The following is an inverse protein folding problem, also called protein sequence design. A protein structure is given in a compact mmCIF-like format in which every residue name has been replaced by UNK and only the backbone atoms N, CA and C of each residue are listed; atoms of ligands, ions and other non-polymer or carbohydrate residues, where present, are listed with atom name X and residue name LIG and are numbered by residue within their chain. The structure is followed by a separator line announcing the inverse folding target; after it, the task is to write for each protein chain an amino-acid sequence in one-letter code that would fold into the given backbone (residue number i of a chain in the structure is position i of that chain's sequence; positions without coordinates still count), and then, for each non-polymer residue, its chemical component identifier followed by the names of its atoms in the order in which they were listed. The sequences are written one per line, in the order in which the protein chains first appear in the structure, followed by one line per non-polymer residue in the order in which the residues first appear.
data_IF_323480203543
#
_entry.id   IF_323480203543
#
_cell.length_a   1.000
_cell.length_b   1.000
_cell.length_c   1.000
_cell.angle_alpha   90.00
_cell.angle_beta   90.00
_cell.angle_gamma   90.00
#
_symmetry.space_group_name_H-M   'P 1'
#
loop_
_entity.id
_entity.type
_entity.pdbx_description
1 polymer ?
#
# COMPACT_ATOMS: atom_id res chain seq x y z
N UNK A 1 27.49 24.91 -44.60
CA UNK A 1 26.25 23.81 -44.79
C UNK A 1 25.79 22.61 -43.81
N UNK A 2 27.12 22.69 -43.25
CA UNK A 2 27.06 21.17 -42.01
C UNK A 2 26.58 21.31 -40.73
N UNK A 3 26.38 22.82 -40.33
CA UNK A 3 26.13 23.12 -38.49
C UNK A 3 24.18 22.81 -38.67
N UNK A 4 23.60 23.37 -39.59
CA UNK A 4 21.88 22.89 -39.82
C UNK A 4 21.96 21.54 -38.97
N UNK A 5 23.06 20.80 -39.58
CA UNK A 5 23.08 18.87 -39.53
C UNK A 5 23.18 18.78 -38.32
N UNK A 6 24.15 18.78 -37.70
CA UNK A 6 24.68 18.61 -36.48
C UNK A 6 23.48 19.17 -35.28
N UNK A 7 23.07 20.57 -35.49
CA UNK A 7 22.21 20.64 -34.15
C UNK A 7 20.94 20.16 -34.39
N UNK A 8 19.84 19.86 -35.68
CA UNK A 8 19.52 18.86 -35.93
C UNK A 8 19.47 17.22 -35.24
N UNK A 9 20.45 16.74 -35.69
CA UNK A 9 20.87 15.52 -34.98
C UNK A 9 20.57 15.79 -33.88
N UNK A 10 21.36 16.50 -33.08
CA UNK A 10 21.43 17.06 -31.14
C UNK A 10 19.94 17.43 -30.75
N UNK A 11 19.28 18.07 -31.37
CA UNK A 11 18.22 18.04 -31.37
C UNK A 11 17.25 16.72 -31.51
N UNK A 12 17.05 15.89 -32.25
CA UNK A 12 16.80 14.40 -32.63
C UNK A 12 17.15 13.53 -31.36
N UNK A 13 18.11 13.38 -31.26
CA UNK A 13 18.71 12.63 -30.12
C UNK A 13 18.59 13.32 -28.55
N UNK A 14 18.44 14.84 -28.55
CA UNK A 14 18.22 14.72 -26.84
C UNK A 14 16.23 14.62 -26.88
N UNK A 15 15.74 14.56 -27.99
CA UNK A 15 14.35 14.30 -27.87
C UNK A 15 14.29 12.58 -27.56
N UNK A 16 15.16 11.95 -28.19
CA UNK A 16 15.07 10.17 -28.31
C UNK A 16 15.57 10.02 -26.73
N UNK A 17 16.48 10.81 -25.94
CA UNK A 17 16.87 10.65 -24.99
C UNK A 17 15.93 10.94 -23.63
N UNK A 18 15.38 12.14 -24.28
CA UNK A 18 14.34 12.49 -22.95
C UNK A 18 12.97 11.56 -23.01
N UNK A 19 12.67 10.72 -24.00
CA UNK A 19 11.69 9.78 -24.15
C UNK A 19 12.44 8.26 -23.77
N UNK A 20 13.26 8.33 -23.38
CA UNK A 20 13.76 6.85 -22.63
C UNK A 20 14.12 7.46 -21.53
N UNK A 21 14.45 8.40 -20.86
CA UNK A 21 14.36 8.70 -19.41
C UNK A 21 12.86 9.08 -18.94
N UNK A 22 11.88 9.17 -19.87
CA UNK A 22 10.42 9.31 -19.06
C UNK A 22 10.06 7.76 -19.30
N UNK A 23 10.10 7.19 -20.15
CA UNK A 23 9.80 5.80 -20.35
C UNK A 23 10.49 5.15 -18.49
N UNK A 24 11.51 5.43 -18.80
CA UNK A 24 12.39 5.14 -17.30
C UNK A 24 11.60 5.59 -16.08
N UNK A 25 11.36 6.53 -15.91
CA UNK A 25 10.78 7.34 -14.87
C UNK A 25 9.36 6.74 -14.35
N UNK A 26 8.88 6.38 -15.48
CA UNK A 26 7.46 5.69 -15.64
C UNK A 26 7.63 3.80 -15.19
N UNK A 27 8.52 3.28 -15.55
CA UNK A 27 9.06 1.82 -15.42
C UNK A 27 8.93 1.88 -13.86
N UNK A 28 9.90 2.89 -13.19
CA UNK A 28 10.05 2.98 -11.94
C UNK A 28 9.24 3.21 -11.45
N UNK A 29 8.19 4.34 -11.57
CA UNK A 29 6.83 4.53 -10.70
C UNK A 29 5.90 3.58 -11.12
N UNK A 30 5.35 2.93 -12.21
CA UNK A 30 5.15 1.66 -12.29
C UNK A 30 5.62 0.44 -11.46
N UNK A 31 6.54 0.16 -11.43
CA UNK A 31 7.35 -1.04 -10.31
C UNK A 31 6.62 -0.39 -9.46
N UNK A 32 7.53 0.95 -8.48
CA UNK A 32 6.94 1.28 -7.55
C UNK A 32 5.56 1.49 -6.59
N UNK A 33 4.49 1.42 -8.03
CA UNK A 33 3.06 0.97 -7.87
C UNK A 33 2.57 -0.38 -7.53
N UNK A 34 3.20 -1.33 -8.11
CA UNK A 34 2.96 -2.66 -8.42
C UNK A 34 3.54 -3.40 -6.68
N UNK A 35 4.42 -2.84 -6.35
CA UNK A 35 4.97 -3.32 -5.09
C UNK A 35 4.33 -2.31 -3.89
N UNK A 36 3.55 -1.14 -4.11
CA UNK A 36 2.96 0.16 -3.28
C UNK A 36 1.50 -0.84 -3.35
N UNK A 37 1.06 -1.75 -4.20
CA UNK A 37 -0.19 -2.58 -4.00
C UNK A 37 -0.19 -3.66 -3.10
N UNK A 38 1.34 -4.73 -3.72
CA UNK A 38 1.53 -5.91 -2.86
C UNK A 38 2.21 -5.10 -1.30
N UNK A 39 2.55 -4.10 -0.96
CA UNK A 39 2.63 -3.64 0.30
C UNK A 39 1.38 -3.06 0.86
N UNK A 40 0.34 -2.45 0.38
CA UNK A 40 -0.61 -2.37 0.90
C UNK A 40 -1.30 -3.45 0.87
N UNK A 41 -1.56 -4.48 0.29
CA UNK A 41 -1.90 -6.31 0.30
C UNK A 41 -1.52 -6.97 1.76
N UNK A 42 -0.05 -6.71 2.04
CA UNK A 42 0.40 -7.03 3.37
C UNK A 42 0.09 -6.06 4.51
N UNK A 43 -0.19 -4.75 4.51
CA UNK A 43 -0.05 -4.06 5.66
C UNK A 43 -2.13 -3.99 5.80
N UNK A 44 -2.37 -3.97 4.73
CA UNK A 44 -4.31 -4.16 4.66
C UNK A 44 -4.69 -5.52 5.51
N UNK A 45 -3.61 -6.54 5.02
CA UNK A 45 -3.93 -7.89 5.95
C UNK A 45 -4.25 -7.86 7.10
N UNK A 46 -2.97 -7.21 7.16
CA UNK A 46 -3.21 -7.16 8.93
C UNK A 46 -3.95 -5.94 9.79
N UNK A 47 -3.86 -4.89 9.10
CA UNK A 47 -4.95 -3.91 9.52
C UNK A 47 -6.51 -4.68 8.99
N UNK A 48 -7.00 -5.17 7.99
CA UNK A 48 -8.01 -5.58 8.12
C UNK A 48 -8.51 -6.61 8.97
N UNK A 49 -7.20 -7.82 9.42
CA UNK A 49 -7.32 -8.72 10.82
C UNK A 49 -7.67 -7.75 12.10
N UNK A 50 -6.89 -7.10 12.41
CA UNK A 50 -7.50 -6.22 13.16
C UNK A 50 -8.63 -5.35 13.49
N UNK A 51 -9.05 -4.93 12.14
CA UNK A 51 -10.47 -4.45 11.86
C UNK A 51 -11.33 -5.40 12.30
N UNK A 52 -11.64 -6.38 11.82
CA UNK A 52 -12.37 -7.52 12.16
C UNK A 52 -12.66 -7.96 13.24
N UNK A 53 -11.55 -7.97 14.25
CA UNK A 53 -11.41 -8.33 15.91
C UNK A 53 -12.19 -7.37 16.32
N UNK A 54 -11.76 -5.59 16.52
CA UNK A 54 -12.61 -4.90 16.73
C UNK A 54 -13.61 -4.66 16.47
N UNK A 55 -14.45 -5.00 15.39
CA UNK A 55 -15.52 -4.97 14.63
C UNK A 55 -16.00 -5.99 16.26
N UNK A 56 -15.70 -7.22 15.78
CA UNK A 56 -16.50 -7.69 16.93
C UNK A 56 -16.25 -8.09 17.92
N UNK A 57 -15.33 -7.37 18.81
CA UNK A 57 -15.49 -7.08 19.93
C UNK A 57 -16.77 -5.67 20.12
N UNK A 58 -16.72 -5.07 19.39
CA UNK A 58 -17.64 -3.70 19.35
C UNK A 58 -19.47 -4.53 19.12
N UNK A 59 -19.31 -5.38 17.97
CA UNK A 59 -20.60 -5.71 17.89
C UNK A 59 -21.20 -6.98 19.71
N UNK A 60 -20.17 -7.53 19.75
CA UNK A 60 -20.90 -8.51 21.17
C UNK A 60 -20.86 -7.98 22.20
N UNK A 61 -20.38 -6.47 22.54
CA UNK A 61 -20.33 -5.39 23.78
C UNK A 61 -19.17 -5.95 24.43
N UNK A 62 -18.12 -6.63 24.36
CA UNK A 62 -16.94 -7.35 24.75
C UNK A 62 -15.88 -6.21 26.36
N UNK A 63 -16.62 -4.85 26.11
CA UNK A 63 -16.28 -4.26 27.35
C UNK A 63 -16.51 -4.60 28.52
N UNK A 64 -15.27 -4.37 29.62
CA UNK A 64 -15.51 -4.91 31.35
C UNK A 64 -16.85 -4.67 31.64
N UNK A 65 -17.80 -3.84 31.42
CA UNK A 65 -19.06 -3.65 32.21
C UNK A 65 -19.90 -4.58 31.62
N UNK A 66 -20.32 -4.71 30.00
CA UNK A 66 -21.10 -6.01 29.60
C UNK A 66 -20.72 -6.66 29.06
N UNK A 67 -19.38 -7.49 29.30
CA UNK A 67 -19.37 -8.64 28.81
C UNK A 67 -20.14 -9.84 29.50
N UNK A 68 -20.02 -11.03 29.14
CA UNK A 68 -21.01 -12.32 29.50
C UNK A 68 -19.83 -13.29 29.84
N UNK A 69 -20.01 -14.22 30.77
CA UNK A 69 -19.24 -15.12 31.27
C UNK A 69 -19.10 -16.34 29.56
N UNK A 70 -20.31 -16.18 29.17
CA UNK A 70 -19.91 -16.93 28.04
C UNK A 70 -19.09 -16.52 26.98
N UNK A 71 -19.03 -15.18 26.97
CA UNK A 71 -18.04 -14.92 25.59
C UNK A 71 -16.53 -14.42 26.56
N UNK A 72 -16.54 -14.94 27.54
CA UNK A 72 -15.34 -14.49 28.10
C UNK A 72 -13.95 -14.64 26.86
N UNK A 73 -14.18 -16.05 26.59
CA UNK A 73 -12.40 -16.49 25.77
C UNK A 73 -12.51 -15.58 24.77
N UNK A 74 -13.34 -15.66 24.17
CA UNK A 74 -13.73 -14.63 22.94
C UNK A 74 -13.39 -13.21 22.89
N UNK A 75 -13.97 -12.55 23.88
CA UNK A 75 -13.88 -10.95 24.04
C UNK A 75 -12.41 -11.17 24.49
N UNK A 76 -11.38 -12.04 24.86
CA UNK A 76 -9.90 -11.89 25.55
C UNK A 76 -9.13 -12.29 23.86
N UNK A 77 -9.57 -12.79 23.23
CA UNK A 77 -9.18 -13.21 22.13
C UNK A 77 -8.82 -11.74 21.17
N UNK A 78 -10.33 -11.18 20.87
CA UNK A 78 -10.52 -10.18 20.11
C UNK A 78 -9.80 -8.99 20.64
N UNK A 79 -9.88 -8.83 21.94
CA UNK A 79 -8.88 -7.55 22.66
C UNK A 79 -7.59 -7.64 22.35
N UNK A 80 -6.70 -8.81 22.51
CA UNK A 80 -5.25 -9.59 22.03
C UNK A 80 -5.49 -8.83 20.76
N UNK A 81 -5.88 -9.46 19.31
CA UNK A 81 -6.00 -9.37 17.86
C UNK A 81 -5.98 -7.33 17.80
N UNK A 82 -7.27 -6.72 18.66
CA UNK A 82 -7.22 -5.10 18.20
C UNK A 82 -5.85 -5.01 18.72
N UNK A 83 -4.88 -5.27 20.14
CA UNK A 83 -3.82 -4.44 20.67
C UNK A 83 -2.34 -5.29 19.82
N UNK A 84 -2.79 -5.57 18.87
CA UNK A 84 -1.23 -6.40 18.28
C UNK A 84 -0.97 -5.31 17.62
N UNK A 85 0.19 -4.32 17.96
CA UNK A 85 0.74 -3.51 17.21
C UNK A 85 1.31 -4.15 15.88
#
# INVERSE_FOLDING_TARGET
PYIISSYLQLMFNALTSAVVIYVLLMAITTIKNDINNKMEEYATEIALEVQRCTRSYLENKCSPETRVSALEQLCTEWERCMNRD
#
